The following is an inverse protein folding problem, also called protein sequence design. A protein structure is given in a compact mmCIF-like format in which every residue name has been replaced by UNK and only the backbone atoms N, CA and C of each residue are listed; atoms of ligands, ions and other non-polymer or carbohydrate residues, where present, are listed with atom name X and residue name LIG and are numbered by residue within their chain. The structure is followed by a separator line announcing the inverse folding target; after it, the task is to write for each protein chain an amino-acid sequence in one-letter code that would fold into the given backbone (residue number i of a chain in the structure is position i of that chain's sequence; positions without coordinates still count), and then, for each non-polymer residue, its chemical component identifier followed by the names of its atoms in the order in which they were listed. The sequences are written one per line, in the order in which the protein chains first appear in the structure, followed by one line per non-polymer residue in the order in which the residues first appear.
data_IF_670869337446
#
_entry.id   IF_670869337446
#
_cell.length_a   1.000
_cell.length_b   1.000
_cell.length_c   1.000
_cell.angle_alpha   90.00
_cell.angle_beta   90.00
_cell.angle_gamma   90.00
#
_symmetry.space_group_name_H-M   'P 1'
#
loop_
_entity.id
_entity.type
_entity.pdbx_description
1 polymer ?
#
# COMPACT_ATOMS: atom_id res chain seq x y z
N UNK A 1 4.09 1.46 -18.90
CA UNK A 1 3.80 0.14 -19.06
C UNK A 1 3.79 -1.14 -17.71
N UNK A 2 5.01 -0.12 -17.19
CA UNK A 2 5.96 -1.06 -16.14
C UNK A 2 4.90 -1.17 -15.47
N UNK A 3 4.74 0.22 -14.74
CA UNK A 3 3.63 0.39 -13.74
C UNK A 3 2.42 -0.35 -13.60
N UNK A 4 2.13 -0.98 -14.15
CA UNK A 4 0.95 -1.12 -14.89
C UNK A 4 1.06 -3.04 -14.12
N UNK A 5 1.98 -3.87 -14.83
CA UNK A 5 2.51 -4.92 -14.35
C UNK A 5 2.77 -5.08 -12.77
N UNK A 6 3.47 -4.10 -12.27
CA UNK A 6 3.74 -3.96 -11.11
C UNK A 6 2.68 -3.93 -10.12
N UNK A 7 1.38 -3.40 -10.36
CA UNK A 7 0.35 -3.25 -9.72
C UNK A 7 -0.42 -4.60 -9.79
N UNK A 8 -0.51 -5.14 -11.24
CA UNK A 8 -1.41 -6.16 -10.90
C UNK A 8 -0.89 -7.17 -10.25
N UNK A 9 0.62 -7.35 -10.07
CA UNK A 9 1.76 -8.65 -8.97
C UNK A 9 1.15 -8.22 -7.83
N UNK A 10 1.24 -6.79 -7.43
CA UNK A 10 0.73 -6.01 -6.05
C UNK A 10 -0.88 -7.25 -5.61
N UNK A 11 -1.67 -6.35 -6.43
CA UNK A 11 -2.77 -6.61 -5.91
C UNK A 11 -3.29 -8.14 -6.21
N UNK A 12 -2.44 -9.03 -6.71
CA UNK A 12 -2.66 -10.94 -6.34
C UNK A 12 -2.28 -11.20 -5.27
N UNK A 13 -0.74 -10.24 -4.46
CA UNK A 13 -0.35 -10.43 -3.28
C UNK A 13 -1.49 -10.00 -2.23
N UNK A 14 -1.83 -8.75 -2.53
CA UNK A 14 -2.99 -8.13 -1.51
C UNK A 14 -4.07 -9.13 -1.36
N UNK A 15 -4.20 -9.32 -2.84
CA UNK A 15 -5.81 -10.73 -2.54
C UNK A 15 -5.47 -11.93 -1.80
N UNK A 16 -4.41 -11.97 -1.75
CA UNK A 16 -3.87 -13.35 -0.85
C UNK A 16 -3.61 -12.90 0.32
N UNK A 17 -3.20 -11.84 1.11
CA UNK A 17 -2.78 -11.71 2.15
C UNK A 17 -4.27 -10.74 2.77
N UNK A 18 -5.02 -10.43 2.40
CA UNK A 18 -6.39 -9.61 2.51
C UNK A 18 -6.98 -9.43 1.68
N UNK A 19 -8.49 -10.09 1.52
CA UNK A 19 -9.65 -9.87 0.57
C UNK A 19 -10.34 -8.36 0.65
N UNK A 20 -9.90 -7.88 1.86
CA UNK A 20 -10.60 -6.85 2.84
C UNK A 20 -9.37 -5.81 2.02
N UNK A 21 -8.28 -5.98 1.80
CA UNK A 21 -7.58 -4.36 1.30
C UNK A 21 -8.01 -4.60 -0.28
N UNK A 22 -8.50 -5.29 -0.47
CA UNK A 22 -9.19 -4.44 -2.21
C UNK A 22 -10.32 -4.43 -2.33
N UNK A 23 -11.23 -4.78 -1.78
CA UNK A 23 -12.89 -4.22 -1.45
C UNK A 23 -12.93 -2.86 -1.62
N UNK A 24 -12.07 -2.21 -0.75
CA UNK A 24 -12.28 -0.60 -1.03
C UNK A 24 -11.37 0.05 -1.85
N UNK A 25 -10.35 -0.75 -3.01
CA UNK A 25 -9.58 0.09 -3.42
C UNK A 25 -10.08 -0.70 -5.30
N UNK A 26 -10.45 0.44 -5.71
CA UNK A 26 -10.95 0.04 -7.28
C UNK A 26 -9.74 0.41 -8.32
N UNK A 27 -9.85 0.74 -9.24
CA UNK A 27 -8.75 0.88 -10.66
C UNK A 27 -7.88 2.01 -10.81
N UNK A 28 -7.86 3.08 -9.86
CA UNK A 28 -7.07 4.00 -9.52
C UNK A 28 -5.83 4.20 -9.01
N UNK A 29 -4.80 4.52 -9.91
CA UNK A 29 -3.23 4.33 -9.41
C UNK A 29 -2.68 4.90 -7.69
N UNK A 30 -3.30 5.59 -7.59
CA UNK A 30 -3.33 6.11 -5.93
C UNK A 30 -4.60 6.61 -5.36
N UNK A 31 -4.66 6.68 -3.88
CA UNK A 31 -5.44 7.25 -3.38
C UNK A 31 -4.82 8.01 -2.34
N UNK A 32 -5.81 8.97 -2.12
CA UNK A 32 -5.25 10.50 -0.96
C UNK A 32 -5.55 8.79 0.54
N UNK A 33 -4.15 9.77 1.19
CA UNK A 33 -3.85 8.97 2.36
C UNK A 33 -5.24 8.79 3.40
N UNK A 34 -6.11 9.89 3.18
CA UNK A 34 -7.57 9.89 4.52
C UNK A 34 -8.31 8.58 3.39
N UNK A 35 -8.30 8.33 2.40
CA UNK A 35 -9.20 7.33 1.97
C UNK A 35 -8.47 6.15 1.89
N UNK A 36 -7.07 5.74 2.35
CA UNK A 36 -6.37 4.52 2.44
C UNK A 36 -6.85 4.18 4.35
N UNK A 37 -6.48 5.22 4.90
CA UNK A 37 -7.18 5.26 6.06
C UNK A 37 -8.45 4.60 6.49
N UNK A 38 -9.36 5.37 5.60
CA UNK A 38 -10.63 5.36 5.93
C UNK A 38 -11.61 3.66 5.41
N UNK A 39 -10.51 2.91 4.49
CA UNK A 39 -10.36 1.97 4.10
C UNK A 39 -10.22 0.80 4.61
N UNK A 40 -9.27 1.33 5.82
CA UNK A 40 -8.23 0.18 6.38
C UNK A 40 -8.66 0.24 7.52
N UNK A 41 -9.39 1.15 8.75
CA UNK A 41 -10.03 1.37 9.83
C UNK A 41 -10.08 -0.01 10.61
N UNK A 42 -10.33 -0.95 10.16
CA UNK A 42 -10.32 -2.61 10.91
C UNK A 42 -9.31 -3.61 10.69
N UNK A 43 -8.31 -2.71 9.95
CA UNK A 43 -6.80 -3.63 9.78
C UNK A 43 -5.77 -3.32 10.78
N UNK A 44 -5.15 -4.49 10.74
CA UNK A 44 -3.85 -4.45 11.83
C UNK A 44 -3.01 -3.15 11.22
N UNK A 45 -2.08 -3.10 12.35
CA UNK A 45 -1.07 -1.93 12.20
C UNK A 45 -0.24 -2.14 11.45
N UNK A 46 0.65 -3.67 10.67
CA UNK A 46 0.85 -4.01 9.55
C UNK A 46 0.69 -4.01 8.59
N UNK A 47 -1.05 -4.18 8.04
CA UNK A 47 -1.49 -4.26 6.86
C UNK A 47 -1.60 -2.86 6.62
N UNK A 48 -2.08 -2.15 7.64
CA UNK A 48 -2.62 -0.09 7.13
C UNK A 48 -0.72 -0.31 6.67
N UNK A 49 0.36 0.16 7.06
CA UNK A 49 1.12 0.22 6.62
C UNK A 49 1.51 -0.24 4.98
N UNK A 50 1.33 -1.43 4.75
CA UNK A 50 1.34 -2.17 3.64
C UNK A 50 0.22 -1.61 2.82
N UNK A 51 -0.99 -1.36 3.14
CA UNK A 51 -1.99 -0.32 2.38
C UNK A 51 -1.64 0.89 1.77
N UNK A 52 -1.04 1.79 2.96
CA UNK A 52 -0.29 2.97 2.80
C UNK A 52 1.32 2.96 1.42
N UNK A 53 2.05 1.84 1.56
CA UNK A 53 2.73 1.57 0.72
C UNK A 53 2.65 1.54 -0.35
N UNK A 54 1.63 0.62 -0.99
CA UNK A 54 0.88 0.48 -2.13
C UNK A 54 -0.23 1.31 -2.73
N UNK A 55 -1.27 1.76 -1.61
CA UNK A 55 -1.94 2.88 -2.40
C UNK A 55 -2.08 3.62 -2.26
N UNK A 56 -0.99 4.69 -1.83
CA UNK A 56 -0.64 5.73 -1.57
C UNK A 56 0.41 6.18 -2.03
N UNK A 57 0.79 7.58 -2.53
CA UNK A 57 2.13 8.13 -3.49
C UNK A 57 2.93 8.66 -2.14
N UNK A 58 4.35 8.34 -2.58
CA UNK A 58 5.26 8.81 -1.29
C UNK A 58 5.09 9.96 -0.61
N UNK A 59 5.19 11.19 -1.65
CA UNK A 59 5.32 12.12 -1.38
C UNK A 59 4.11 12.73 -0.84
N UNK A 60 2.57 12.39 -0.79
CA UNK A 60 1.63 12.59 -0.09
C UNK A 60 1.19 12.15 1.14
N UNK A 61 2.40 10.79 1.92
CA UNK A 61 2.62 10.43 2.99
C UNK A 61 3.15 11.50 4.26
N UNK A 62 2.21 12.08 5.07
CA UNK A 62 2.77 12.51 6.57
C UNK A 62 3.07 11.66 6.91
N UNK A 63 4.11 11.47 8.01
CA UNK A 63 4.42 10.21 9.12
C UNK A 63 4.50 10.96 10.71
N UNK A 64 3.98 10.10 11.23
CA UNK A 64 4.26 11.17 12.56
C UNK A 64 5.31 10.45 13.23
N UNK A 65 6.01 9.65 12.77
CA UNK A 65 7.45 9.47 13.34
C UNK A 65 8.31 8.51 12.51
N UNK A 66 9.65 9.18 12.55
CA UNK A 66 10.66 8.25 11.52
C UNK A 66 10.42 6.85 11.68
N UNK A 67 10.42 5.89 12.20
CA UNK A 67 9.99 4.82 12.73
C UNK A 67 9.16 4.57 11.41
N UNK A 68 8.07 5.05 11.41
CA UNK A 68 6.95 4.48 10.30
C UNK A 68 7.18 5.01 8.94
N UNK A 69 8.21 6.24 8.68
CA UNK A 69 8.33 6.53 7.64
C UNK A 69 9.75 5.03 7.10
N UNK A 70 10.45 4.62 7.64
CA UNK A 70 11.48 3.50 7.80
C UNK A 70 10.37 2.54 7.53
N UNK A 71 9.52 1.81 7.90
CA UNK A 71 8.82 0.93 7.95
C UNK A 71 8.25 1.07 6.60
N UNK A 72 7.29 1.93 6.19
CA UNK A 72 6.79 1.74 4.57
C UNK A 72 7.75 1.85 3.59
N UNK A 73 8.70 2.76 3.73
CA UNK A 73 9.90 2.60 3.09
C UNK A 73 10.42 1.27 2.49
N UNK A 74 10.67 0.47 3.47
CA UNK A 74 10.94 -0.64 3.54
C UNK A 74 9.87 -1.79 3.24
N UNK A 75 9.12 -1.82 3.46
CA UNK A 75 7.98 -2.68 2.69
C UNK A 75 7.66 -1.87 1.17
N UNK A 76 8.05 -1.17 0.92
CA UNK A 76 8.35 -0.38 -0.61
C UNK A 76 9.24 -0.86 -1.46
N UNK A 77 10.31 -0.90 -0.70
CA UNK A 77 11.60 -1.63 -1.33
C UNK A 77 11.37 -2.92 -1.34
N UNK A 78 11.25 -3.96 -0.43
CA UNK A 78 10.54 -5.24 -0.32
C UNK A 78 9.92 -5.90 -1.77
N UNK A 79 8.79 -4.86 -1.90
CA UNK A 79 7.82 -4.86 -2.79
C UNK A 79 8.72 -4.79 -4.31
N UNK A 80 9.48 -3.69 -4.02
CA UNK A 80 10.28 -3.28 -5.81
C UNK A 80 11.08 -4.29 -6.12
N UNK A 81 11.52 -4.84 -5.14
CA UNK A 81 12.83 -5.83 -5.05
C UNK A 81 12.26 -7.32 -5.78
N UNK A 82 10.96 -7.66 -4.58
CA UNK A 82 10.27 -9.33 -4.71
C UNK A 82 9.24 -8.95 -6.57
N UNK A 83 8.71 -7.84 -6.82
CA UNK A 83 8.00 -7.89 -8.21
C UNK A 83 9.20 -7.08 -9.18
N UNK A 84 9.96 -6.60 -9.11
CA UNK A 84 10.87 -6.03 -10.20
C UNK A 84 12.26 -6.10 -10.33
#
# INVERSE_FOLDING_TARGET
MIRYLQRRRTKKVIKRLSPLLMKGYGSRDYYTVGQVEANSIELCKRQKQIALALFCEYTSLKFDSDKEKQAVAAIRQDIANDYF
#
